data_IF_172054316899
#
_entry.id   IF_172054316899
#
_cell.length_a   1.000
_cell.length_b   1.000
_cell.length_c   1.000
_cell.angle_alpha   90.00
_cell.angle_beta   90.00
_cell.angle_gamma   90.00
#
_symmetry.space_group_name_H-M   'P 1'
#
loop_
_entity.id
_entity.type
_entity.pdbx_description
1 polymer ?
#
# COMPACT_ATOMS: atom_id res chain seq x y z
N UNK A 1 15.31 3.37 -19.95
CA UNK A 1 15.38 2.64 -18.36
C UNK A 1 14.53 2.01 -18.37
N UNK A 2 14.72 0.29 -18.06
CA UNK A 2 13.66 -0.58 -17.43
C UNK A 2 13.52 -0.91 -16.42
N UNK A 3 12.98 0.37 -15.59
CA UNK A 3 12.47 0.47 -14.36
C UNK A 3 12.42 -1.14 -13.97
N UNK A 4 13.25 -1.16 -12.73
CA UNK A 4 12.71 -2.31 -12.19
C UNK A 4 11.32 -2.66 -11.82
N UNK A 5 10.91 -3.41 -12.41
CA UNK A 5 9.75 -3.75 -12.74
C UNK A 5 8.89 -3.98 -10.93
N UNK A 6 8.19 -3.67 -10.47
CA UNK A 6 7.17 -3.13 -9.53
C UNK A 6 6.32 -4.62 -9.13
N UNK A 7 6.63 -5.63 -8.89
CA UNK A 7 6.31 -7.02 -8.56
C UNK A 7 6.39 -8.46 -9.37
N UNK A 8 7.70 -8.67 -9.32
CA UNK A 8 8.26 -9.51 -10.35
C UNK A 8 7.68 -10.61 -10.33
N UNK A 9 7.06 -11.31 -11.66
CA UNK A 9 6.44 -13.02 -11.88
C UNK A 9 7.15 -13.79 -11.00
N UNK A 10 6.66 -14.83 -10.48
CA UNK A 10 7.32 -15.45 -9.73
C UNK A 10 8.23 -16.89 -10.78
N UNK A 11 7.68 -16.68 -11.61
CA UNK A 11 8.56 -17.38 -12.63
C UNK A 11 8.62 -16.78 -13.80
N UNK A 12 9.63 -15.94 -14.05
CA UNK A 12 10.32 -15.24 -15.35
C UNK A 12 10.06 -16.51 -16.27
N UNK A 13 8.90 -16.60 -17.12
CA UNK A 13 8.68 -16.83 -18.42
C UNK A 13 10.62 -16.01 -19.52
N UNK A 14 11.10 -16.47 -19.43
CA UNK A 14 12.27 -16.10 -20.05
C UNK A 14 12.17 -15.65 -21.57
N UNK A 15 11.03 -14.36 -21.36
CA UNK A 15 10.99 -13.28 -22.80
C UNK A 15 12.10 -13.38 -23.67
N UNK A 16 12.09 -13.97 -25.28
CA UNK A 16 13.27 -14.09 -25.74
C UNK A 16 13.88 -12.19 -25.79
N UNK A 17 15.06 -11.76 -25.77
CA UNK A 17 15.28 -10.40 -26.08
C UNK A 17 14.22 -9.97 -26.97
N UNK A 18 14.30 -8.94 -26.60
CA UNK A 18 13.62 -8.00 -27.49
C UNK A 18 14.82 -7.62 -28.85
N UNK A 19 14.45 -7.07 -30.00
CA UNK A 19 14.98 -7.23 -31.07
C UNK A 19 15.69 -6.01 -30.62
N UNK A 20 16.79 -5.51 -31.01
CA UNK A 20 17.85 -4.65 -30.97
C UNK A 20 16.72 -3.18 -31.54
N UNK A 21 16.53 -2.73 -30.18
CA UNK A 21 16.17 -0.92 -30.55
C UNK A 21 16.84 -0.37 -30.53
N UNK A 22 17.00 0.58 -31.49
CA UNK A 22 18.17 1.73 -32.01
C UNK A 22 17.42 2.67 -31.44
N UNK A 23 17.80 2.92 -29.87
CA UNK A 23 17.72 4.17 -29.29
C UNK A 23 18.96 4.80 -29.44
N UNK A 24 19.08 5.95 -28.61
CA UNK A 24 20.53 6.60 -28.18
C UNK A 24 21.37 5.49 -27.46
N UNK A 25 22.53 5.66 -27.04
CA UNK A 25 23.37 4.78 -26.07
C UNK A 25 23.32 5.47 -25.09
N UNK A 26 22.41 5.99 -24.28
CA UNK A 26 22.26 6.01 -23.08
C UNK A 26 23.75 5.60 -22.19
N UNK A 27 24.52 5.10 -21.97
CA UNK A 27 25.99 4.39 -21.96
C UNK A 27 27.05 5.54 -22.59
N UNK A 28 26.38 6.65 -23.01
CA UNK A 28 27.30 7.94 -23.22
C UNK A 28 28.12 8.54 -22.32
N UNK A 29 29.01 8.01 -21.78
CA UNK A 29 29.95 8.96 -20.65
C UNK A 29 30.13 10.21 -21.02
N UNK A 30 29.51 11.41 -21.23
CA UNK A 30 30.22 12.69 -20.96
C UNK A 30 31.68 12.44 -20.48
N UNK A 31 32.76 12.37 -21.38
CA UNK A 31 34.35 12.46 -20.73
C UNK A 31 34.54 13.67 -21.49
N UNK A 32 35.23 14.00 -20.39
CA UNK A 32 36.39 15.88 -20.80
C UNK A 32 37.56 15.07 -21.46
N UNK A 33 37.49 15.39 -23.09
CA UNK A 33 38.44 15.93 -23.94
C UNK A 33 39.81 15.94 -23.72
N UNK A 34 40.62 16.50 -22.50
CA UNK A 34 41.50 17.42 -21.71
C UNK A 34 41.65 16.51 -20.78
N UNK A 35 41.02 16.23 -19.77
CA UNK A 35 41.35 15.31 -18.28
C UNK A 35 41.26 13.90 -18.74
N UNK A 36 40.52 13.19 -19.48
CA UNK A 36 39.98 12.06 -19.99
C UNK A 36 40.37 11.22 -18.97
N UNK A 37 39.79 11.44 -17.82
CA UNK A 37 39.63 10.70 -16.56
C UNK A 37 37.99 9.65 -16.69
N UNK A 38 38.52 8.19 -15.99
CA UNK A 38 37.39 7.08 -15.94
C UNK A 38 36.23 7.59 -15.32
N UNK A 39 36.24 8.29 -14.47
CA UNK A 39 35.12 8.99 -13.27
C UNK A 39 34.87 10.87 -13.56
N UNK A 40 34.76 11.03 -14.47
CA UNK A 40 34.95 12.40 -14.81
C UNK A 40 33.89 12.93 -14.10
N UNK A 41 34.37 14.03 -13.30
CA UNK A 41 33.62 15.50 -12.15
C UNK A 41 32.92 16.37 -13.38
N UNK A 42 31.73 16.32 -13.74
CA UNK A 42 31.28 16.73 -14.67
C UNK A 42 30.33 17.67 -13.69
N UNK A 43 29.85 18.84 -13.57
CA UNK A 43 29.17 19.74 -12.72
C UNK A 43 28.16 20.66 -13.80
N UNK A 44 26.42 20.60 -13.22
CA UNK A 44 25.92 21.62 -14.24
C UNK A 44 26.11 22.77 -13.56
N UNK A 45 26.65 24.33 -14.20
CA UNK A 45 26.23 25.33 -13.27
C UNK A 45 25.07 25.54 -14.24
N UNK A 46 24.45 25.60 -13.25
CA UNK A 46 23.08 26.42 -14.03
C UNK A 46 22.93 28.00 -13.49
N UNK A 47 23.46 28.65 -13.35
CA UNK A 47 23.36 29.92 -13.00
C UNK A 47 23.86 30.51 -14.64
N UNK A 48 24.99 29.92 -15.42
CA UNK A 48 25.67 30.37 -16.89
C UNK A 48 24.67 29.36 -17.69
N UNK A 49 24.30 27.93 -17.42
CA UNK A 49 23.65 26.87 -18.45
C UNK A 49 24.83 26.22 -18.77
N UNK A 50 25.79 26.02 -18.04
CA UNK A 50 27.24 25.16 -18.71
C UNK A 50 27.35 23.68 -17.67
N UNK A 51 27.79 22.69 -19.08
CA UNK A 51 28.04 21.63 -18.44
C UNK A 51 30.30 22.04 -18.19
N UNK A 52 30.39 21.87 -16.94
CA UNK A 52 31.73 22.22 -16.52
C UNK A 52 32.36 20.85 -16.23
N UNK A 53 34.22 20.92 -16.61
CA UNK A 53 34.44 19.70 -16.11
C UNK A 53 35.42 20.28 -14.47
N UNK A 54 34.93 19.74 -13.08
CA UNK A 54 35.42 20.19 -12.46
C UNK A 54 36.63 20.13 -12.15
N UNK A 55 37.62 19.28 -13.00
CA UNK A 55 39.29 19.25 -12.74
C UNK A 55 39.81 20.12 -13.88
N UNK A 56 39.79 20.51 -14.64
CA UNK A 56 40.06 21.71 -16.01
C UNK A 56 39.49 22.81 -15.84
N UNK A 57 37.77 22.79 -15.64
CA UNK A 57 37.43 24.23 -15.70
C UNK A 57 36.82 23.49 -17.18
N UNK A 58 37.15 23.00 -18.10
CA UNK A 58 36.39 23.14 -19.28
C UNK A 58 34.91 23.06 -20.09
N UNK A 59 34.36 24.00 -20.60
CA UNK A 59 33.44 23.75 -20.74
C UNK A 59 32.68 22.92 -21.66
N UNK A 60 31.69 21.65 -21.50
CA UNK A 60 31.84 20.70 -22.22
C UNK A 60 30.65 20.57 -22.95
N UNK A 61 29.31 21.79 -22.60
CA UNK A 61 28.21 22.02 -22.98
C UNK A 61 27.69 23.36 -23.14
N UNK A 62 27.22 23.92 -24.06
CA UNK A 62 26.60 25.11 -23.35
C UNK A 62 24.97 24.87 -23.64
N UNK A 63 24.21 25.85 -22.83
CA UNK A 63 22.98 26.27 -22.80
C UNK A 63 22.37 24.69 -22.83
N UNK A 64 22.74 24.19 -21.18
CA UNK A 64 21.82 23.39 -20.76
C UNK A 64 20.23 23.61 -20.48
N UNK A 65 19.25 22.88 -20.98
CA UNK A 65 17.60 22.68 -21.02
C UNK A 65 17.39 22.12 -19.12
N UNK A 66 17.20 22.79 -18.38
CA UNK A 66 16.87 23.11 -17.41
C UNK A 66 15.64 21.81 -16.79
N UNK A 67 16.10 20.86 -16.55
CA UNK A 67 14.65 20.05 -16.22
C UNK A 67 13.91 20.26 -14.95
N UNK A 68 14.34 20.91 -14.27
CA UNK A 68 13.83 21.28 -12.80
C UNK A 68 12.64 21.76 -13.13
N UNK A 69 11.29 21.09 -11.92
CA UNK A 69 10.07 22.34 -12.03
C UNK A 69 10.36 23.95 -12.31
N UNK A 70 9.94 24.21 -13.41
CA UNK A 70 9.80 25.61 -13.71
C UNK A 70 8.91 26.25 -11.96
N UNK A 71 9.80 26.92 -11.71
CA UNK A 71 9.57 27.40 -10.02
C UNK A 71 8.85 28.67 -10.44
N UNK A 72 8.34 29.43 -11.46
CA UNK A 72 7.33 30.23 -11.53
C UNK A 72 6.36 30.05 -12.70
N UNK A 73 5.04 30.13 -12.26
CA UNK A 73 3.76 30.70 -12.97
C UNK A 73 4.01 32.18 -12.00
N UNK A 74 4.09 33.03 -12.95
CA UNK A 74 3.98 34.71 -12.77
C UNK A 74 2.66 35.01 -12.23
N UNK A 75 1.52 33.92 -12.69
CA UNK A 75 0.03 34.14 -12.41
C UNK A 75 0.06 33.58 -11.34
N UNK A 76 -0.47 34.36 -10.26
CA UNK A 76 -1.36 33.61 -8.99
C UNK A 76 -1.27 32.19 -9.05
N UNK A 77 -1.41 31.57 -7.68
CA UNK A 77 -1.62 30.29 -7.70
C UNK A 77 -3.42 29.64 -8.01
N UNK A 78 -4.17 30.84 -8.62
CA UNK A 78 -5.53 29.96 -9.38
C UNK A 78 -5.50 31.38 -10.39
N UNK A 79 -5.22 30.14 -11.37
CA UNK A 79 -5.03 30.19 -13.19
C UNK A 79 -4.39 29.38 -13.61
N UNK A 80 -4.48 29.07 -15.04
CA UNK A 80 -4.28 28.59 -16.05
C UNK A 80 -2.94 29.10 -16.57
N UNK A 81 -2.12 27.91 -16.38
CA UNK A 81 -0.63 27.97 -16.62
C UNK A 81 -0.28 28.25 -17.92
N UNK A 82 -0.34 29.43 -18.65
CA UNK A 82 -0.05 29.56 -19.97
C UNK A 82 1.32 29.18 -20.78
N UNK A 83 2.45 28.70 -19.84
CA UNK A 83 3.56 27.97 -19.91
C UNK A 83 3.78 26.49 -20.51
N UNK A 84 2.61 26.19 -19.79
CA UNK A 84 2.40 24.44 -19.65
C UNK A 84 1.68 24.06 -21.26
N UNK A 85 2.76 23.91 -21.61
CA UNK A 85 2.47 23.07 -23.03
C UNK A 85 2.18 21.49 -23.13
N UNK A 86 2.30 20.83 -21.44
CA UNK A 86 1.76 19.84 -22.03
C UNK A 86 1.37 19.18 -20.10
N UNK A 87 0.26 18.29 -20.07
CA UNK A 87 0.08 17.48 -18.92
C UNK A 87 0.87 17.02 -18.19
N UNK A 88 1.29 16.84 -17.03
CA UNK A 88 2.24 15.64 -16.22
C UNK A 88 1.27 14.09 -16.69
N UNK A 89 2.22 13.14 -17.17
CA UNK A 89 1.53 11.47 -17.16
C UNK A 89 1.13 10.89 -16.25
N UNK A 90 0.72 10.71 -15.47
CA UNK A 90 0.66 9.80 -14.48
C UNK A 90 0.98 8.16 -14.76
N UNK A 91 2.39 8.04 -13.81
CA UNK A 91 3.15 7.26 -14.28
C UNK A 91 2.46 5.46 -14.16
N UNK A 92 1.10 5.30 -13.27
CA UNK A 92 0.65 4.65 -13.44
C UNK A 92 -0.16 3.94 -14.93
N UNK A 93 -0.15 4.81 -15.34
CA UNK A 93 -0.90 4.97 -17.07
C UNK A 93 0.00 4.82 -18.13
N UNK A 94 1.26 4.49 -17.43
CA UNK A 94 2.26 4.51 -19.02
C UNK A 94 2.00 3.10 -19.50
N UNK A 95 2.58 3.75 -20.72
CA UNK A 95 1.87 2.03 -21.73
C UNK A 95 0.73 2.54 -22.22
N UNK A 96 -0.29 2.98 -21.76
CA UNK A 96 -1.80 3.45 -22.61
C UNK A 96 -0.87 4.35 -23.14
N UNK A 97 -2.18 4.46 -24.33
CA UNK A 97 -2.23 5.01 -25.52
C UNK A 97 -3.25 6.48 -25.44
N UNK A 98 -3.38 6.52 -23.96
CA UNK A 98 -3.94 8.16 -23.99
C UNK A 98 -3.30 9.15 -23.95
N UNK A 99 -3.30 9.49 -25.32
CA UNK A 99 -2.98 10.91 -25.32
C UNK A 99 -4.39 11.35 -26.48
N UNK A 100 -5.31 11.62 -25.41
CA UNK A 100 -6.86 12.18 -25.77
C UNK A 100 -6.85 12.99 -24.73
N UNK A 101 -7.50 13.72 -25.70
CA UNK A 101 -8.00 15.59 -24.48
C UNK A 101 -9.37 15.10 -24.66
N UNK A 102 -9.98 15.73 -23.83
CA UNK A 102 -11.60 15.79 -23.61
C UNK A 102 -12.23 17.06 -23.80
N UNK A 103 -13.40 16.88 -24.73
CA UNK A 103 -14.15 17.86 -25.01
C UNK A 103 -14.83 18.63 -24.22
N UNK A 104 -14.62 19.55 -23.89
CA UNK A 104 -15.19 20.52 -22.71
C UNK A 104 -16.76 20.43 -23.08
N UNK A 105 -17.73 20.48 -21.90
CA UNK A 105 -19.03 20.76 -22.28
C UNK A 105 -19.56 22.55 -22.82
N UNK A 106 -19.02 23.33 -22.03
CA UNK A 106 -18.69 24.93 -22.56
C UNK A 106 -18.44 25.14 -24.72
N UNK A 107 -19.68 25.48 -24.53
CA UNK A 107 -20.10 25.53 -25.86
C UNK A 107 -20.54 26.81 -26.54
N UNK A 108 -19.73 28.18 -25.86
CA UNK A 108 -20.56 29.35 -26.04
C UNK A 108 -21.99 29.62 -26.64
N UNK A 109 -23.01 28.59 -26.77
CA UNK A 109 -24.54 28.51 -27.01
C UNK A 109 -24.97 27.81 -28.49
N UNK A 110 -23.69 26.82 -28.35
CA UNK A 110 -24.10 26.56 -30.02
C UNK A 110 -24.57 25.00 -30.08
N UNK A 111 -24.27 24.33 -28.81
CA UNK A 111 -24.97 22.85 -28.79
C UNK A 111 -24.26 21.64 -29.27
N UNK A 112 -23.19 22.08 -30.54
CA UNK A 112 -22.33 20.98 -30.79
C UNK A 112 -21.34 20.08 -29.96
N UNK A 113 -20.88 20.86 -28.57
CA UNK A 113 -19.95 20.39 -27.69
C UNK A 113 -20.69 18.93 -26.98
N UNK A 114 -21.90 19.06 -26.91
CA UNK A 114 -23.05 17.27 -27.01
C UNK A 114 -22.74 16.74 -27.96
N UNK A 115 -23.02 16.94 -29.31
CA UNK A 115 -23.15 15.66 -30.30
C UNK A 115 -21.21 15.66 -30.26
N UNK A 116 -20.12 16.21 -30.01
CA UNK A 116 -18.52 15.71 -30.59
C UNK A 116 -18.75 14.71 -28.99
N UNK A 117 -18.73 15.28 -27.97
CA UNK A 117 -18.76 14.29 -26.79
C UNK A 117 -19.55 12.47 -27.08
N UNK A 118 -20.87 12.75 -27.62
CA UNK A 118 -21.62 11.84 -27.84
C UNK A 118 -20.67 10.50 -29.31
N UNK A 119 -19.87 11.77 -29.66
CA UNK A 119 -19.07 10.90 -31.03
C UNK A 119 -17.59 10.18 -30.42
N UNK A 120 -17.31 11.16 -29.70
CA UNK A 120 -16.34 10.91 -28.59
C UNK A 120 -16.21 9.59 -27.87
N UNK A 121 -17.18 9.68 -26.77
CA UNK A 121 -17.89 8.87 -26.18
C UNK A 121 -17.84 7.26 -27.17
N UNK A 122 -18.11 7.34 -28.65
CA UNK A 122 -17.76 5.98 -28.92
C UNK A 122 -16.59 5.78 -30.09
N UNK A 123 -16.21 6.84 -29.70
CA UNK A 123 -14.44 6.28 -30.03
C UNK A 123 -13.64 6.22 -29.47
N UNK A 124 -14.32 6.13 -28.06
CA UNK A 124 -12.78 5.99 -27.07
C UNK A 124 -12.45 4.47 -26.63
N UNK A 125 -11.25 4.17 -26.83
CA UNK A 125 -10.69 3.05 -25.80
C UNK A 125 -10.69 1.78 -26.06
N UNK A 126 -9.79 1.09 -25.73
CA UNK A 126 -9.84 -0.50 -25.64
C UNK A 126 -10.59 -0.54 -25.12
N UNK A 127 -11.64 -1.91 -24.30
CA UNK A 127 -12.27 -2.32 -23.56
C UNK A 127 -11.33 -2.45 -22.52
N UNK A 128 -10.18 -2.81 -22.60
CA UNK A 128 -9.01 -3.18 -21.74
C UNK A 128 -8.93 -2.09 -20.30
N UNK A 129 -8.69 -0.94 -21.00
CA UNK A 129 -8.25 0.20 -20.73
C UNK A 129 -9.84 0.98 -19.91
N UNK A 130 -10.87 0.78 -20.28
CA UNK A 130 -12.03 0.79 -19.86
C UNK A 130 -12.08 0.40 -18.58
N UNK A 131 -11.93 -1.05 -18.38
CA UNK A 131 -12.20 -1.87 -17.25
C UNK A 131 -10.96 -1.54 -15.91
N UNK A 132 -9.63 -1.30 -16.68
CA UNK A 132 -8.92 -0.84 -15.81
C UNK A 132 -9.07 0.89 -15.23
N UNK A 133 -9.76 1.82 -15.70
CA UNK A 133 -9.70 3.11 -15.51
C UNK A 133 -11.07 3.05 -14.46
N UNK A 134 -12.41 2.11 -14.44
CA UNK A 134 -12.95 2.11 -13.47
C UNK A 134 -12.39 1.00 -12.20
N UNK A 135 -11.76 0.12 -12.67
CA UNK A 135 -11.13 -0.19 -11.38
C UNK A 135 -9.89 0.58 -10.59
N UNK A 136 -9.43 1.63 -10.93
CA UNK A 136 -8.41 2.56 -10.67
C UNK A 136 -9.70 3.16 -10.13
N UNK A 137 -10.47 3.71 -10.26
CA UNK A 137 -11.64 4.70 -9.66
C UNK A 137 -11.95 3.30 -8.49
N UNK A 138 -12.30 2.36 -8.36
CA UNK A 138 -13.09 1.89 -7.60
C UNK A 138 -11.77 1.48 -6.50
N UNK A 139 -10.60 0.99 -6.98
CA UNK A 139 -9.81 1.04 -5.85
C UNK A 139 -9.41 2.73 -5.25
N UNK A 140 -9.63 3.46 -5.56
CA UNK A 140 -9.79 4.26 -4.83
C UNK A 140 -10.52 5.41 -4.49
N UNK A 141 -12.20 5.16 -4.15
CA UNK A 141 -12.75 5.29 -3.89
C UNK A 141 -12.70 4.66 -2.60
N UNK A 142 -12.36 2.82 -2.34
CA UNK A 142 -12.90 1.88 -1.37
C UNK A 142 -11.60 2.62 -0.31
N UNK A 143 -10.35 2.87 -0.81
CA UNK A 143 -9.09 3.39 0.00
C UNK A 143 -9.33 4.67 0.61
N UNK A 144 -10.47 5.23 -0.02
CA UNK A 144 -10.64 6.51 0.92
C UNK A 144 -11.68 6.25 1.83
N UNK A 145 -12.53 5.11 1.51
CA UNK A 145 -13.67 4.74 3.05
C UNK A 145 -12.57 4.08 3.69
N UNK A 146 -11.85 3.23 3.52
CA UNK A 146 -10.94 2.73 4.75
C UNK A 146 -10.26 3.96 5.37
N UNK A 147 -9.97 5.24 5.01
CA UNK A 147 -9.39 6.36 5.21
C UNK A 147 -7.67 5.64 4.69
N UNK A 148 -7.12 5.15 3.82
CA UNK A 148 -5.71 4.64 3.53
C UNK A 148 -5.37 5.89 3.13
N UNK A 149 -3.74 5.99 2.74
CA UNK A 149 -2.80 6.93 2.61
C UNK A 149 -2.44 6.28 0.93
N UNK A 150 -2.46 7.43 -0.05
CA UNK A 150 -2.58 7.77 -1.49
C UNK A 150 -1.52 6.42 -2.00
N UNK A 151 0.01 6.61 -0.71
CA UNK A 151 0.81 5.22 -1.07
C UNK A 151 0.25 4.31 -1.91
N UNK A 152 -0.81 3.55 -0.46
CA UNK A 152 -1.38 2.44 -0.78
C UNK A 152 -2.29 1.82 -1.61
N UNK A 153 -3.08 3.27 -1.82
CA UNK A 153 -4.10 3.28 -3.13
C UNK A 153 -2.91 3.00 -4.90
N UNK A 154 -1.84 3.65 -5.04
CA UNK A 154 -0.84 3.68 -5.91
C UNK A 154 -0.48 2.36 -6.16
N UNK A 155 0.28 1.58 -5.01
CA UNK A 155 0.11 0.31 -4.79
C UNK A 155 -0.90 -0.86 -5.00
N UNK A 156 -1.99 -0.46 -4.87
CA UNK A 156 -3.11 -1.19 -5.24
C UNK A 156 -3.46 -0.91 -6.76
N UNK A 157 -3.52 -0.27 -7.33
CA UNK A 157 -3.10 -0.09 -8.91
C UNK A 157 -2.43 -0.93 -9.42
N UNK A 158 -0.94 -0.33 -9.25
CA UNK A 158 -0.14 -0.96 -10.02
C UNK A 158 0.19 -2.34 -10.01
N UNK A 159 -0.45 -3.02 -8.36
CA UNK A 159 -0.61 -4.57 -8.84
C UNK A 159 -1.50 -5.00 -9.46
N UNK A 160 -3.30 -4.03 -9.46
CA UNK A 160 -4.02 -4.65 -10.26
C UNK A 160 -3.79 -3.99 -11.58
N UNK A 161 -2.93 -3.16 -11.90
CA UNK A 161 -2.80 -3.32 -13.67
C UNK A 161 -1.61 -4.51 -14.15
N UNK A 162 -0.61 -4.80 -13.26
CA UNK A 162 -0.17 -5.95 -13.49
C UNK A 162 -0.50 -7.32 -13.56
N UNK A 163 -1.71 -7.54 -12.28
CA UNK A 163 -2.58 -8.49 -12.75
C UNK A 163 -3.26 -9.03 -14.07
N UNK A 164 -3.69 -7.36 -14.87
CA UNK A 164 -4.76 -7.60 -15.63
C UNK A 164 -3.90 -8.31 -16.89
N UNK A 165 -2.28 -7.18 -17.08
CA UNK A 165 -1.62 -7.30 -17.91
C UNK A 165 -1.18 -8.94 -18.23
N UNK A 166 -0.73 -9.51 -17.27
CA UNK A 166 -0.81 -11.59 -17.13
C UNK A 166 -1.76 -12.11 -17.10
N UNK A 167 -2.81 -11.66 -16.99
CA UNK A 167 -3.84 -12.34 -17.35
C UNK A 167 -4.54 -13.22 -15.63
N UNK A 168 -3.61 -13.19 -14.71
CA UNK A 168 -3.71 -14.12 -13.86
C UNK A 168 -4.93 -14.48 -13.56
N UNK A 169 -6.03 -13.66 -13.38
CA UNK A 169 -7.77 -14.01 -12.49
C UNK A 169 -8.43 -13.83 -13.16
N UNK A 170 -7.88 -13.99 -14.59
CA UNK A 170 -9.05 -14.43 -15.72
C UNK A 170 -10.86 -15.30 -15.02
N UNK A 171 -11.55 -14.38 -15.12
CA UNK A 171 -13.11 -15.28 -15.05
C UNK A 171 -13.27 -15.39 -13.04
N UNK A 172 -12.67 -14.07 -12.82
CA UNK A 172 -12.86 -13.79 -11.30
C UNK A 172 -13.38 -12.84 -11.23
N UNK A 173 -14.25 -12.27 -10.50
CA UNK A 173 -15.34 -10.68 -10.07
C UNK A 173 -14.40 -9.94 -9.97
N UNK A 174 -14.69 -8.22 -10.77
CA UNK A 174 -13.27 -7.42 -10.43
C UNK A 174 -13.17 -7.08 -8.88
N UNK A 175 -14.80 -6.89 -8.28
CA UNK A 175 -14.40 -6.13 -7.03
C UNK A 175 -13.46 -7.39 -5.98
N UNK A 176 -13.45 -8.29 -6.31
CA UNK A 176 -13.16 -9.93 -5.83
C UNK A 176 -11.01 -9.29 -5.86
N UNK A 177 -10.31 -9.03 -7.13
CA UNK A 177 -10.00 -8.58 -7.87
C UNK A 177 -9.22 -7.80 -6.72
N UNK A 178 -9.93 -6.18 -7.08
CA UNK A 178 -9.51 -5.03 -6.20
C UNK A 178 -9.70 -5.07 -4.89
N UNK A 179 -10.61 -6.08 -4.37
CA UNK A 179 -9.90 -6.62 -2.89
C UNK A 179 -8.68 -7.44 -2.38
N UNK A 180 -8.40 -7.93 -3.52
CA UNK A 180 -7.10 -8.93 -3.08
C UNK A 180 -6.48 -8.05 -3.25
N UNK A 181 -6.20 -6.73 -4.31
CA UNK A 181 -5.13 -5.82 -4.68
C UNK A 181 -5.12 -5.36 -3.48
N UNK A 182 -5.56 -4.45 -2.87
CA UNK A 182 -6.01 -3.90 -1.52
C UNK A 182 -5.34 -4.34 -0.56
N UNK A 183 -6.05 -5.60 -0.32
CA UNK A 183 -5.43 -6.46 0.55
C UNK A 183 -4.15 -6.59 0.84
N UNK A 184 -2.94 -6.65 -0.20
CA UNK A 184 -1.90 -7.19 -0.44
C UNK A 184 -0.72 -6.13 -0.47
N UNK A 185 -1.46 -4.39 -1.01
CA UNK A 185 -0.84 -3.60 -0.49
C UNK A 185 -0.62 -2.75 1.06
N UNK A 186 -2.18 -3.27 1.99
CA UNK A 186 -1.64 -2.98 2.87
C UNK A 186 -0.58 -3.37 3.71
N UNK A 187 -0.45 -5.06 3.74
CA UNK A 187 0.04 -5.57 3.78
C UNK A 187 1.35 -5.20 3.92
N UNK A 188 1.83 -4.95 2.20
CA UNK A 188 3.32 -4.67 2.03
C UNK A 188 3.75 -3.01 3.07
N UNK A 189 2.24 -2.40 2.54
CA UNK A 189 2.80 -0.72 3.45
C UNK A 189 2.79 -0.89 4.88
N UNK A 190 2.94 -2.14 5.67
CA UNK A 190 3.08 -2.73 7.71
C UNK A 190 2.03 -2.00 7.24
N UNK A 191 0.29 -1.67 7.32
CA UNK A 191 -0.92 -1.11 7.96
C UNK A 191 -1.98 -2.70 7.71
N UNK A 192 -1.79 -3.52 8.04
CA UNK A 192 -2.11 -5.20 7.66
C UNK A 192 -4.08 -4.74 7.61
N UNK A 193 -4.93 -4.87 6.93
CA UNK A 193 -5.87 -5.33 7.57
C UNK A 193 -6.38 -6.52 7.32
N UNK A 194 -7.35 -6.79 8.41
CA UNK A 194 -8.17 -8.22 7.84
C UNK A 194 -8.53 -8.60 6.82
N UNK A 195 -9.07 -10.11 6.26
CA UNK A 195 -9.68 -10.08 5.16
C UNK A 195 -11.36 -9.50 5.98
N UNK A 196 -11.64 -10.27 7.01
CA UNK A 196 -13.36 -9.47 7.58
C UNK A 196 -13.70 -7.68 7.27
N UNK A 197 -12.72 -6.86 7.56
CA UNK A 197 -13.01 -5.66 7.35
C UNK A 197 -12.74 -5.66 5.82
N UNK A 198 -12.01 -5.80 5.14
CA UNK A 198 -12.26 -6.02 3.64
C UNK A 198 -13.46 -6.29 2.66
N UNK A 199 -14.02 -7.92 3.58
CA UNK A 199 -15.29 -8.26 2.82
C UNK A 199 -15.91 -7.46 3.56
N UNK A 200 -15.95 -6.71 4.32
CA UNK A 200 -17.49 -5.88 5.37
C UNK A 200 -17.80 -4.73 4.52
N UNK A 201 -16.61 -3.87 3.60
CA UNK A 201 -16.45 -2.97 2.91
C UNK A 201 -16.96 -3.17 1.39
N UNK A 202 -16.25 -4.48 0.89
CA UNK A 202 -16.06 -4.47 -0.73
C UNK A 202 -17.46 -5.36 -0.90
N UNK A 203 -18.21 -6.08 -0.10
CA UNK A 203 -19.25 -6.97 0.13
C UNK A 203 -18.57 -8.60 -0.99
N UNK A 204 -17.87 -8.64 -1.17
CA UNK A 204 -16.86 -9.62 -1.49
C UNK A 204 -16.66 -10.56 -0.53
N UNK A 205 -17.50 -12.31 -0.91
CA UNK A 205 -17.15 -13.22 -0.07
C UNK A 205 -15.61 -13.62 0.18
N UNK A 206 -15.64 -13.97 1.28
CA UNK A 206 -14.45 -14.08 2.23
C UNK A 206 -13.58 -15.50 1.22
N UNK A 207 -14.11 -16.25 1.12
CA UNK A 207 -13.79 -18.01 0.23
C UNK A 207 -13.08 -17.04 -0.74
N UNK A 208 -13.99 -16.02 -1.89
CA UNK A 208 -13.55 -15.78 -2.89
C UNK A 208 -12.22 -15.15 -2.99
N UNK A 209 -12.32 -13.86 -1.69
CA UNK A 209 -11.01 -13.62 -1.54
C UNK A 209 -9.84 -13.71 -1.31
N UNK A 210 -9.95 -15.01 -0.64
CA UNK A 210 -8.50 -16.06 -0.40
C UNK A 210 -8.18 -16.50 -1.22
N UNK A 211 -9.27 -16.78 -2.23
CA UNK A 211 -8.88 -17.65 -3.79
C UNK A 211 -8.27 -16.68 -4.55
N UNK A 212 -8.58 -15.52 -4.29
CA UNK A 212 -7.81 -14.45 -5.18
C UNK A 212 -6.10 -13.64 -5.24
N UNK A 213 -6.06 -13.89 -3.33
CA UNK A 213 -5.22 -13.64 -2.56
C UNK A 213 -4.43 -14.53 -2.87
N UNK A 214 -4.21 -15.73 -2.90
CA UNK A 214 -3.70 -17.19 -3.07
C UNK A 214 -2.82 -17.01 -4.93
N UNK A 215 -3.95 -16.42 -5.33
CA UNK A 215 -3.42 -16.91 -6.76
C UNK A 215 -2.40 -15.24 -6.83
N UNK A 216 -2.22 -14.32 -6.62
CA UNK A 216 -2.04 -13.41 -6.65
C UNK A 216 -0.30 -13.40 -6.14
N UNK A 217 -0.68 -13.88 -5.17
CA UNK A 217 0.53 -14.40 -3.86
C UNK A 217 1.79 -15.56 -4.61
N UNK A 218 1.12 -16.40 -4.88
CA UNK A 218 1.75 -16.97 -5.93
C UNK A 218 2.35 -16.78 -7.43
N UNK A 219 1.43 -15.59 -8.19
CA UNK A 219 1.75 -15.18 -9.28
C UNK A 219 2.84 -14.12 -8.89
N UNK A 220 3.27 -13.73 -7.79
CA UNK A 220 3.83 -12.27 -7.99
C UNK A 220 4.97 -12.42 -6.87
N UNK A 221 5.27 -13.84 -6.30
CA UNK A 221 6.44 -14.31 -5.64
C UNK A 221 5.92 -13.23 -4.32
N UNK A 222 5.45 -12.85 -3.18
CA UNK A 222 5.14 -11.56 -2.75
C UNK A 222 5.86 -12.27 -1.28
N UNK A 223 5.83 -12.90 -0.66
CA UNK A 223 6.70 -13.77 -0.15
C UNK A 223 8.47 -13.41 -0.63
N UNK A 224 9.03 -12.88 0.13
CA UNK A 224 10.01 -12.92 -0.05
C UNK A 224 10.88 -13.73 0.73
N UNK A 225 11.84 -14.68 -0.14
CA UNK A 225 12.19 -16.42 0.31
C UNK A 225 11.33 -17.80 -0.44
N UNK A 226 10.76 -17.46 -0.90
CA UNK A 226 10.39 -18.76 -2.03
C UNK A 226 11.25 -19.25 -2.70
N UNK A 227 12.74 -19.20 -2.50
CA UNK A 227 13.50 -20.59 -2.47
C UNK A 227 13.78 -21.40 -1.26
N UNK A 228 13.87 -22.08 -1.26
CA UNK A 228 13.28 -23.43 -0.29
C UNK A 228 14.26 -23.66 0.54
N UNK A 229 14.99 -22.75 1.22
CA UNK A 229 15.72 -22.93 2.00
C UNK A 229 15.78 -22.13 3.30
N UNK A 230 14.79 -20.75 3.45
CA UNK A 230 14.48 -19.94 4.61
C UNK A 230 13.13 -19.89 4.57
N UNK A 231 12.30 -20.23 5.86
CA UNK A 231 10.97 -20.36 5.77
C UNK A 231 11.12 -18.90 7.09
N UNK A 232 11.29 -17.46 5.99
CA UNK A 232 11.00 -16.08 6.37
C UNK A 232 9.29 -15.72 5.75
N UNK A 233 8.89 -15.44 6.94
CA UNK A 233 8.31 -14.33 7.23
C UNK A 233 8.18 -13.46 5.95
N UNK A 234 6.83 -13.81 5.10
CA UNK A 234 5.34 -12.97 4.71
C UNK A 234 5.19 -11.97 6.21
N UNK A 235 5.25 -10.75 6.78
CA UNK A 235 4.82 -10.04 7.97
C UNK A 235 3.13 -10.93 7.97
N UNK A 236 2.77 -12.05 8.54
CA UNK A 236 1.73 -12.62 9.04
C UNK A 236 0.96 -11.01 9.33
N UNK A 237 -0.07 -11.08 9.50
CA UNK A 237 -1.07 -9.84 10.40
C UNK A 237 -0.18 -9.93 12.08
N UNK A 238 0.42 -9.40 12.42
CA UNK A 238 0.87 -9.78 13.90
C UNK A 238 -0.34 -8.90 14.23
N UNK A 239 -0.69 -10.24 16.17
CA UNK A 239 -1.91 -9.58 17.00
C UNK A 239 -1.39 -8.02 17.30
N UNK A 240 -0.15 -7.04 17.35
CA UNK A 240 0.23 -6.56 17.99
C UNK A 240 -0.15 -5.06 16.58
N UNK A 241 -0.28 -5.30 15.58
CA UNK A 241 -0.41 -4.66 14.42
C UNK A 241 -1.97 -3.82 14.40
N UNK A 242 -2.44 -5.21 14.95
CA UNK A 242 -3.83 -4.75 15.29
C UNK A 242 -4.77 -3.85 16.58
N UNK A 243 -3.80 -4.24 17.55
CA UNK A 243 -4.08 -3.48 18.66
C UNK A 243 -4.42 -2.17 19.27
N UNK A 244 -3.55 -1.77 18.40
CA UNK A 244 -3.49 0.16 18.14
C UNK A 244 -5.06 0.47 17.51
N UNK A 245 -5.49 -0.11 16.86
CA UNK A 245 -6.81 0.12 15.95
C UNK A 245 -7.77 -0.42 16.83
N UNK A 246 -7.59 -1.29 17.12
CA UNK A 246 -8.86 -2.03 18.23
C UNK A 246 -9.10 -1.07 19.54
N UNK A 247 -7.85 -0.24 20.10
CA UNK A 247 -8.29 0.61 20.85
C UNK A 247 -8.36 1.66 20.99
N UNK A 248 -8.10 2.13 19.71
CA UNK A 248 -8.67 3.30 19.21
C UNK A 248 -10.53 3.12 19.09
N UNK A 249 -11.10 2.23 18.13
CA UNK A 249 -12.10 1.94 17.96
C UNK A 249 -12.91 1.93 19.38
N UNK A 250 -12.26 1.58 20.38
CA UNK A 250 -13.00 0.85 21.60
C UNK A 250 -12.80 2.14 22.66
N UNK A 251 -12.51 3.26 22.19
CA UNK A 251 -12.01 4.86 23.16
C UNK A 251 -11.50 4.51 24.11
N UNK A 252 -10.22 3.73 23.79
CA UNK A 252 -9.12 3.11 25.14
C UNK A 252 -8.27 4.39 25.32
N UNK A 253 -7.69 4.95 26.22
CA UNK A 253 -6.57 5.64 26.42
C UNK A 253 -5.19 5.25 26.30
N UNK A 254 -4.52 6.24 25.72
CA UNK A 254 -3.24 5.57 24.70
C UNK A 254 -1.85 4.56 25.49
N UNK A 255 -2.20 4.46 26.82
CA UNK A 255 -1.32 3.93 27.47
C UNK A 255 -1.77 2.69 27.69
N UNK A 256 -3.05 1.92 27.15
CA UNK A 256 -3.51 0.53 27.29
C UNK A 256 -2.49 -0.31 26.28
N UNK A 257 -2.44 0.74 24.87
CA UNK A 257 -1.30 0.03 23.59
C UNK A 257 -0.75 -0.39 23.78
N UNK A 258 0.48 0.15 24.71
CA UNK A 258 1.73 -0.31 25.27
C UNK A 258 1.52 -1.74 26.28
N UNK A 259 0.83 -1.60 27.10
CA UNK A 259 0.76 -2.61 28.32
C UNK A 259 0.42 -3.93 27.31
N UNK A 260 -1.04 -3.61 26.49
CA UNK A 260 -1.62 -4.56 25.42
C UNK A 260 -0.62 -4.91 24.60
N UNK A 261 0.45 -4.54 24.08
CA UNK A 261 1.54 -5.00 23.07
C UNK A 261 2.77 -5.49 24.12
N UNK A 262 2.97 -5.37 24.98
CA UNK A 262 3.42 -5.91 25.87
C UNK A 262 3.60 -7.05 26.45
N UNK A 263 2.11 -7.46 26.61
CA UNK A 263 1.17 -8.98 27.08
C UNK A 263 1.17 -9.68 25.74
N UNK A 264 1.10 -8.80 24.37
CA UNK A 264 1.03 -9.86 23.81
C UNK A 264 2.57 -10.62 23.33
N UNK A 265 3.36 -9.98 23.48
CA UNK A 265 4.88 -10.28 23.20
C UNK A 265 5.26 -11.15 23.81
N UNK A 266 4.88 -11.21 25.40
CA UNK A 266 4.86 -11.88 26.07
C UNK A 266 4.37 -13.27 25.81
N UNK A 267 2.99 -13.37 26.18
CA UNK A 267 2.44 -14.25 25.47
C UNK A 267 2.38 -14.68 24.72
N UNK A 268 3.46 -14.68 23.15
CA UNK A 268 3.99 -14.92 22.15
C UNK A 268 5.23 -15.88 22.50
N UNK A 269 6.30 -15.07 23.66
CA UNK A 269 7.61 -15.98 23.68
C UNK A 269 6.94 -16.87 24.92
N UNK A 270 6.03 -17.66 25.58
CA UNK A 270 5.68 -18.21 26.64
C UNK A 270 4.76 -19.39 25.71
N UNK A 271 4.19 -19.08 24.15
CA UNK A 271 3.54 -20.30 23.65
C UNK A 271 2.07 -20.30 23.70
N UNK A 272 1.97 -19.07 24.74
CA UNK A 272 0.47 -18.76 25.17
C UNK A 272 -0.79 -18.14 23.65
N UNK A 273 -1.55 -19.07 23.47
CA UNK A 273 -2.42 -19.08 22.43
C UNK A 273 -2.13 -19.43 21.14
N UNK A 274 -0.59 -20.00 20.70
CA UNK A 274 -0.25 -21.19 20.10
C UNK A 274 -1.94 -21.71 19.02
N UNK A 275 -1.71 -21.93 17.79
CA UNK A 275 -2.61 -22.34 17.33
C UNK A 275 -3.99 -21.37 17.09
N UNK A 276 -4.28 -20.57 17.60
CA UNK A 276 -5.33 -19.25 17.46
C UNK A 276 -4.89 -17.93 16.69
N UNK A 277 -5.97 -17.42 15.83
CA UNK A 277 -5.69 -16.72 14.90
C UNK A 277 -5.28 -15.39 15.49
N UNK A 278 -4.43 -14.70 15.04
CA UNK A 278 -4.15 -13.21 15.60
C UNK A 278 -4.94 -12.36 15.87
N UNK A 279 -6.31 -12.40 15.93
CA UNK A 279 -7.21 -11.22 15.52
C UNK A 279 -8.06 -12.08 17.05
N UNK A 280 -7.98 -13.45 17.06
CA UNK A 280 -8.37 -13.47 18.21
C UNK A 280 -8.00 -13.49 19.92
N UNK A 281 -6.40 -13.54 19.54
CA UNK A 281 -5.44 -13.44 20.44
C UNK A 281 -5.71 -11.46 20.87
N UNK A 282 -5.63 -10.56 19.51
CA UNK A 282 -5.75 -9.49 20.01
C UNK A 282 -7.24 -8.88 20.89
N UNK A 283 -7.93 -9.93 20.15
CA UNK A 283 -9.26 -9.42 21.32
C UNK A 283 -9.25 -9.59 22.72
N UNK A 284 -8.49 -11.06 22.94
CA UNK A 284 -8.57 -11.71 24.27
C UNK A 284 -7.67 -10.82 24.91
N UNK A 285 -6.36 -10.28 24.74
CA UNK A 285 -5.37 -9.27 25.21
C UNK A 285 -6.04 -7.79 25.65
N UNK A 286 -7.01 -7.19 24.47
CA UNK A 286 -7.32 -6.27 25.29
C UNK A 286 -8.47 -6.21 25.46
N UNK A 287 -9.30 -7.35 26.09
CA UNK A 287 -10.44 -7.34 26.87
C UNK A 287 -9.49 -7.87 28.52
N UNK A 288 -8.17 -8.65 28.40
CA UNK A 288 -7.29 -8.72 29.27
C UNK A 288 -7.27 -7.35 30.38
N UNK A 289 -6.34 -6.54 29.59
CA UNK A 289 -6.02 -5.23 29.79
C UNK A 289 -6.75 -4.50 30.64
N UNK A 290 -8.31 -4.38 29.93
CA UNK A 290 -9.40 -3.94 30.44
C UNK A 290 -9.58 -4.44 31.68
N UNK A 291 -9.97 -5.66 31.86
CA UNK A 291 -9.87 -5.76 33.60
C UNK A 291 -9.04 -5.80 34.39
N UNK A 292 -7.45 -5.68 33.91
CA UNK A 292 -6.45 -5.58 34.37
C UNK A 292 -6.28 -3.94 34.94
N UNK A 293 -6.60 -3.07 34.57
CA UNK A 293 -6.99 -1.63 34.37
C UNK A 293 -7.57 -0.79 35.11
N UNK A 294 -8.47 -1.89 34.99
CA UNK A 294 -9.91 -1.03 36.13
C UNK A 294 -11.05 -0.97 34.65
N UNK A 295 -10.89 -0.43 33.49
CA UNK A 295 -11.67 -0.28 32.44
C UNK A 295 -12.45 -1.28 31.28
N UNK A 296 -13.54 -2.05 32.43
CA UNK A 296 -14.02 -3.18 31.54
C UNK A 296 -14.97 -2.49 30.83
N UNK A 297 -14.47 -3.26 29.20
CA UNK A 297 -15.57 -3.21 28.30
C UNK A 297 -16.32 -4.66 27.99
N UNK A 298 -17.51 -4.32 27.36
CA UNK A 298 -17.92 -5.62 26.96
C UNK A 298 -17.35 -6.35 26.26
N UNK A 299 -17.62 -8.30 26.21
CA UNK A 299 -16.83 -8.81 24.97
C UNK A 299 -17.55 -8.83 24.02
N UNK A 300 -18.80 -8.07 23.64
CA UNK A 300 -19.33 -8.24 22.69
C UNK A 300 -19.27 -6.76 21.76
N UNK A 301 -18.75 -5.53 22.71
CA UNK A 301 -18.14 -4.88 22.01
C UNK A 301 -16.68 -4.75 21.31
N UNK A 302 -16.07 -5.30 22.05
CA UNK A 302 -14.79 -5.69 21.67
C UNK A 302 -14.72 -7.29 20.51
N UNK A 303 -15.70 -7.51 20.29
CA UNK A 303 -16.01 -8.74 19.41
C UNK A 303 -16.36 -7.68 17.89
N UNK A 304 -17.49 -7.42 18.20
CA UNK A 304 -17.78 -6.27 17.25
C UNK A 304 -16.79 -5.63 16.44
N UNK A 305 -15.53 -5.07 17.15
CA UNK A 305 -14.30 -4.39 16.80
C UNK A 305 -13.22 -5.39 15.77
N UNK A 306 -13.12 -5.95 16.83
CA UNK A 306 -12.22 -7.31 16.32
C UNK A 306 -12.94 -8.31 15.57
N UNK A 307 -14.49 -8.44 15.46
CA UNK A 307 -14.66 -9.62 14.53
C UNK A 307 -14.72 -11.01 14.28
N UNK A 308 -14.79 -10.99 16.24
CA UNK A 308 -14.49 -12.63 16.53
C UNK A 308 -15.37 -12.43 17.72
N UNK A 309 -16.19 -14.13 17.31
CA UNK A 309 -17.06 -14.38 18.61
C UNK A 309 -16.47 -14.20 20.33
N UNK A 310 -17.30 -13.83 21.03
CA UNK A 310 -17.45 -13.49 22.36
C UNK A 310 -16.92 -15.38 22.92
N UNK A 311 -17.36 -16.04 22.72
CA UNK A 311 -16.72 -17.12 23.53
C UNK A 311 -15.56 -17.03 22.84
N UNK A 312 -14.89 -16.74 21.41
CA UNK A 312 -13.59 -16.81 21.16
C UNK A 312 -12.58 -16.00 22.11
N UNK A 313 -13.15 -14.94 22.12
CA UNK A 313 -12.77 -13.77 23.50
C UNK A 313 -12.19 -14.48 25.15
N UNK A 314 -13.67 -15.33 25.14
CA UNK A 314 -13.27 -15.72 26.34
C UNK A 314 -12.59 -16.36 26.88
N UNK A 315 -12.49 -17.64 25.73
CA UNK A 315 -11.31 -18.46 25.59
C UNK A 315 -9.88 -18.61 25.63
N UNK A 316 -9.23 -17.13 24.89
CA UNK A 316 -8.18 -16.72 25.18
C UNK A 316 -7.92 -16.20 26.01
N UNK A 317 -9.26 -15.54 27.27
CA UNK A 317 -9.18 -14.54 28.19
C UNK A 317 -8.60 -15.55 29.47
N UNK A 318 -9.08 -16.47 29.00
CA UNK A 318 -8.85 -17.82 30.20
C UNK A 318 -7.72 -18.68 30.07
N UNK A 319 -7.11 -18.74 28.64
CA UNK A 319 -5.60 -19.01 28.40
C UNK A 319 -4.46 -17.88 29.40
N UNK A 320 -4.93 -16.48 29.24
CA UNK A 320 -3.96 -15.29 30.05
C UNK A 320 -4.40 -15.35 31.24
N UNK A 321 -5.56 -15.98 31.50
CA UNK A 321 -5.67 -15.62 33.22
C UNK A 321 -4.86 -16.83 33.95
N UNK A 322 -4.78 -17.96 33.13
CA UNK A 322 -3.93 -19.40 33.63
C UNK A 322 -2.84 -18.66 33.94
N UNK A 323 -1.85 -17.68 33.05
CA UNK A 323 -0.73 -17.41 33.68
C UNK A 323 -0.36 -15.92 33.54
N UNK A 324 -1.76 -15.96 34.49
CA UNK A 324 -1.66 -14.08 35.00
C UNK A 324 -0.45 -13.65 35.43
N UNK A 325 0.68 -14.38 36.15
CA UNK A 325 1.54 -13.94 37.17
C UNK A 325 2.97 -13.90 36.43
N UNK A 326 2.79 -14.43 35.04
CA UNK A 326 4.11 -14.44 34.10
C UNK A 326 4.10 -13.00 33.36
N UNK A 327 2.52 -12.82 32.84
CA UNK A 327 2.47 -11.79 31.75
C UNK A 327 2.06 -10.37 32.91
N UNK A 328 1.52 -10.20 34.09
CA UNK A 328 1.62 -8.71 34.29
C UNK A 328 2.93 -8.80 34.70
N UNK A 329 3.53 -7.79 34.36
CA UNK A 329 4.83 -7.03 35.00
C UNK A 329 4.91 -6.43 36.15
N UNK A 330 5.72 -6.77 37.27
CA UNK A 330 5.57 -6.02 38.39
C UNK A 330 5.61 -4.69 38.43
N UNK A 331 6.48 -3.81 37.39
CA UNK A 331 6.64 -2.52 37.28
C UNK A 331 5.09 -1.67 37.61
N UNK A 332 4.13 -2.47 36.52
CA UNK A 332 2.79 -1.78 36.61
C UNK A 332 1.93 -1.82 38.00
N UNK A 333 2.17 -2.77 38.87
CA UNK A 333 1.67 -3.09 39.98
C UNK A 333 2.33 -2.21 40.90
N UNK A 334 3.22 -1.72 40.71
CA UNK A 334 4.02 -0.65 41.53
C UNK A 334 3.67 0.60 41.13
N UNK A 335 3.79 0.68 40.09
CA UNK A 335 3.48 1.92 39.75
C UNK A 335 1.63 2.48 39.70
N UNK A 336 0.85 1.62 40.10
CA UNK A 336 -0.38 1.70 40.70
C UNK A 336 -1.35 1.38 39.37
N UNK A 337 -1.02 1.02 38.47
CA UNK A 337 -1.88 0.99 37.16
C UNK A 337 -2.45 -0.21 36.83
N UNK A 338 -2.02 -1.28 37.02
CA UNK A 338 -2.59 -2.57 37.23
C UNK A 338 -2.93 -3.09 38.77
N UNK A 339 -3.99 -3.48 38.50
CA UNK A 339 -5.07 -4.22 40.00
C UNK A 339 -5.07 -5.98 39.38
N UNK A 340 -4.33 -6.48 39.81
CA UNK A 340 -4.65 -7.98 39.76
C UNK A 340 -5.61 -8.89 40.08
N UNK A 341 -6.56 -8.47 41.20
CA UNK A 341 -7.35 -8.61 41.67
C UNK A 341 -8.69 -8.26 40.99
N UNK A 342 -8.59 -7.24 39.69
CA UNK A 342 -10.14 -7.22 39.06
C UNK A 342 -10.44 -8.48 37.46
N UNK A 343 -8.96 -9.48 37.82
CA UNK A 343 -8.90 -9.95 37.08
C UNK A 343 -9.60 -11.32 37.48
N UNK A 344 -11.02 -11.45 37.57
CA UNK A 344 -11.96 -12.79 37.88
C UNK A 344 -12.18 -13.73 37.14
N UNK A 345 -12.61 -14.68 36.81
CA UNK A 345 -13.49 -15.62 36.38
C UNK A 345 -14.62 -15.30 35.53
N UNK A 346 -14.07 -14.99 34.57
CA UNK A 346 -14.98 -14.27 33.49
C UNK A 346 -16.31 -15.18 33.37
N UNK A 347 -17.40 -15.28 34.28
CA UNK A 347 -18.62 -15.93 33.69
C UNK A 347 -18.98 -16.10 32.51
#
# INVERSE_FOLDING_TARGET
MAYAQAFPLAQSQAKAPPPPTFGPDLAVRLICPECRDPNPQIAEEFGSGDLVCRNCGLVLGDRIVDTRSEWRTFANDEGDDPSRVGAASDPLMEGMEQLDTVISFRDGGNGLSRELQRAQSRGQGSRQERNLMVAFRDISSWCDQFSLPKTISDIAKQLFKRAEQEKILRGKPMDAIIAACIFIACRQAHVPRTFREICNLTHVSKKVLGQCYKSLEQAFNLTPGASATHPSLAPATGPESLVVRYCNHLDLPPNFQGICSDIIIAARELGIGDGRSPVSIAGGAIYFTCLLLGKPKSTRDIGAVAGVSDGTIKLVYRLYLAEKDKLVKQKWIDEGKANPDNLKDAV
#
